data_IF_979821945262
#
_entry.id   IF_979821945262
#
_cell.length_a   1.000
_cell.length_b   1.000
_cell.length_c   1.000
_cell.angle_alpha   90.00
_cell.angle_beta   90.00
_cell.angle_gamma   90.00
#
_symmetry.space_group_name_H-M   'P 1'
#
loop_
_entity.id
_entity.type
_entity.pdbx_description
1 polymer ?
#
# COMPACT_ATOMS: atom_id res chain seq x y z
N UNK A 1 -1.95 -22.43 19.49
CA UNK A 1 -1.02 -21.76 19.09
C UNK A 1 -0.90 -21.72 20.19
N UNK A 2 0.49 -21.58 20.86
CA UNK A 2 1.40 -21.22 21.98
C UNK A 2 1.34 -19.53 22.28
N UNK A 3 1.46 -19.38 23.77
CA UNK A 3 0.97 -18.06 24.04
C UNK A 3 2.47 -17.15 23.32
N UNK A 4 3.74 -18.16 23.61
CA UNK A 4 4.77 -17.37 23.01
C UNK A 4 4.42 -16.67 21.53
N UNK A 5 3.84 -17.32 20.82
CA UNK A 5 3.67 -17.14 19.46
C UNK A 5 2.92 -16.01 19.36
N UNK A 6 1.98 -16.13 20.14
CA UNK A 6 0.66 -15.04 19.87
C UNK A 6 1.30 -13.33 20.14
N UNK A 7 2.07 -14.04 21.37
CA UNK A 7 2.79 -12.66 21.87
C UNK A 7 4.00 -12.20 20.53
N UNK A 8 4.57 -12.71 20.23
CA UNK A 8 5.27 -12.17 19.04
C UNK A 8 4.87 -11.95 17.94
N UNK A 9 3.50 -12.06 17.76
CA UNK A 9 2.56 -11.99 16.14
C UNK A 9 2.17 -10.32 17.35
N UNK A 10 1.65 -10.21 18.03
CA UNK A 10 1.71 -9.02 18.59
C UNK A 10 2.44 -8.33 18.79
N UNK A 11 3.75 -8.32 18.96
CA UNK A 11 4.94 -6.99 19.30
C UNK A 11 5.26 -7.12 17.47
N UNK A 12 5.40 -7.90 16.55
CA UNK A 12 5.51 -7.62 15.07
C UNK A 12 4.48 -6.66 14.50
N UNK A 13 3.14 -7.00 15.08
CA UNK A 13 2.16 -5.77 14.57
C UNK A 13 2.19 -4.19 14.99
N UNK A 14 3.18 -4.21 16.81
CA UNK A 14 2.75 -3.36 17.48
C UNK A 14 3.80 -2.73 16.78
N UNK A 15 5.45 -2.53 16.71
CA UNK A 15 6.38 -2.05 16.12
C UNK A 15 6.04 -1.83 14.42
N UNK A 16 5.37 -2.44 13.79
CA UNK A 16 4.95 -1.88 12.63
C UNK A 16 4.34 -1.34 12.65
N UNK A 17 3.38 -0.86 13.18
CA UNK A 17 2.39 0.32 13.66
C UNK A 17 2.94 1.08 14.17
N UNK A 18 3.85 1.27 15.11
CA UNK A 18 4.35 2.22 15.44
C UNK A 18 4.98 2.68 14.43
N UNK A 19 5.92 2.40 13.72
CA UNK A 19 6.81 2.78 12.38
C UNK A 19 5.80 3.21 11.15
N UNK A 20 4.55 2.61 11.43
CA UNK A 20 3.62 3.73 10.46
C UNK A 20 3.21 5.00 10.71
N UNK A 21 3.16 5.39 11.96
CA UNK A 21 2.60 6.29 12.62
C UNK A 21 4.34 7.00 12.54
N UNK A 22 5.56 6.70 12.82
CA UNK A 22 6.63 7.55 12.78
C UNK A 22 6.94 8.00 11.41
N UNK A 23 6.59 7.22 10.30
CA UNK A 23 7.02 7.36 8.90
C UNK A 23 5.77 8.41 8.23
N UNK A 24 5.00 9.09 9.27
CA UNK A 24 4.36 10.29 8.84
C UNK A 24 5.28 11.33 8.89
N UNK A 25 6.43 11.88 9.33
CA UNK A 25 7.49 12.48 9.26
C UNK A 25 8.05 12.54 7.70
N UNK A 26 8.05 11.81 7.23
CA UNK A 26 8.81 11.46 6.18
C UNK A 26 7.32 12.05 4.99
N UNK A 27 6.32 12.04 5.85
CA UNK A 27 5.18 12.22 4.24
C UNK A 27 4.47 13.62 4.49
N UNK A 28 4.96 14.13 5.41
CA UNK A 28 4.36 15.57 5.95
C UNK A 28 3.68 16.77 4.83
N UNK A 29 4.57 16.74 3.33
CA UNK A 29 5.15 17.18 2.24
C UNK A 29 4.07 16.45 1.41
N UNK A 30 3.61 15.24 1.20
CA UNK A 30 3.24 14.54 0.24
C UNK A 30 1.93 13.92 0.32
N UNK A 31 1.14 13.70 -0.84
CA UNK A 31 0.00 13.40 -0.71
C UNK A 31 -0.30 12.49 -0.32
N UNK A 32 0.63 11.56 -0.37
CA UNK A 32 0.31 10.08 0.47
C UNK A 32 0.14 10.35 1.38
N UNK A 33 -0.08 11.01 2.40
CA UNK A 33 -0.52 11.23 3.31
C UNK A 33 -2.36 10.49 3.38
N UNK A 34 -2.85 10.76 2.50
CA UNK A 34 -4.36 10.23 2.69
C UNK A 34 -4.22 8.79 2.56
N UNK A 35 -3.31 7.56 2.25
CA UNK A 35 -2.83 6.46 1.80
C UNK A 35 -2.88 6.09 3.52
N UNK A 36 -1.73 7.35 4.00
CA UNK A 36 -1.15 7.05 5.86
C UNK A 36 -2.25 7.05 6.24
N UNK A 37 -3.26 7.76 6.82
CA UNK A 37 -4.41 7.98 7.30
C UNK A 37 -5.25 6.55 7.17
N UNK A 38 -5.70 6.09 6.04
CA UNK A 38 -6.08 4.57 6.01
C UNK A 38 -4.97 3.43 5.73
N UNK A 39 -3.81 3.53 5.75
CA UNK A 39 -3.05 2.45 6.73
C UNK A 39 -3.46 2.75 8.25
N UNK A 40 -3.10 3.57 8.57
CA UNK A 40 -3.52 3.92 10.35
C UNK A 40 -4.73 3.06 10.45
N UNK A 41 -5.55 3.69 10.46
CA UNK A 41 -7.18 3.05 10.58
C UNK A 41 -7.32 1.65 10.27
N UNK A 42 -7.16 0.80 9.09
CA UNK A 42 -7.21 -0.41 8.96
C UNK A 42 -6.14 -1.22 9.72
N UNK A 43 -4.85 -0.60 10.30
CA UNK A 43 -3.77 -1.66 10.85
C UNK A 43 -4.65 -1.50 12.43
N UNK A 44 -5.15 -0.38 12.84
CA UNK A 44 -5.70 0.15 14.22
C UNK A 44 -6.88 -1.02 14.23
N UNK A 45 -7.70 -1.15 13.37
CA UNK A 45 -8.95 -1.54 13.19
C UNK A 45 -8.30 -3.47 13.07
N UNK A 46 -7.34 -3.79 12.59
CA UNK A 46 -6.82 -5.13 12.42
C UNK A 46 -6.48 -5.38 13.58
N UNK A 47 -5.48 -4.67 14.40
CA UNK A 47 -5.17 -5.51 15.76
C UNK A 47 -5.91 -5.20 16.81
N UNK A 48 -6.83 -4.12 16.76
CA UNK A 48 -8.31 -4.29 17.62
C UNK A 48 -9.00 -5.57 17.19
N UNK A 49 -9.32 -5.79 16.41
CA UNK A 49 -9.84 -7.15 15.74
C UNK A 49 -9.06 -8.47 16.68
N UNK A 50 -7.52 -8.55 16.53
CA UNK A 50 -7.00 -9.90 16.55
C UNK A 50 -6.96 -9.83 17.98
N UNK A 51 -6.41 -8.50 18.72
CA UNK A 51 -6.73 -8.71 20.47
C UNK A 51 -8.08 -8.94 21.06
N UNK A 52 -9.11 -8.76 20.12
CA UNK A 52 -10.60 -8.86 20.90
C UNK A 52 -10.71 -10.67 20.58
N UNK A 53 -10.16 -10.77 19.37
CA UNK A 53 -10.50 -12.90 19.07
C UNK A 53 -9.43 -13.75 19.71
N UNK A 54 -8.18 -12.97 19.79
CA UNK A 54 -7.28 -14.21 20.59
C UNK A 54 -7.14 -13.70 22.40
N UNK A 55 -7.72 -13.14 22.52
CA UNK A 55 -7.78 -12.53 24.44
C UNK A 55 -7.94 -13.91 25.06
N UNK A 56 -7.50 -14.17 25.98
CA UNK A 56 -7.83 -15.56 27.08
C UNK A 56 -9.18 -15.32 27.32
N UNK A 57 -9.65 -14.23 27.44
CA UNK A 57 -11.13 -13.98 28.06
C UNK A 57 -11.98 -14.62 27.13
N UNK A 58 -12.03 -15.13 25.51
CA UNK A 58 -12.68 -15.89 24.66
C UNK A 58 -12.71 -17.37 25.20
N UNK A 59 -11.31 -17.61 25.85
CA UNK A 59 -11.14 -18.69 26.28
C UNK A 59 -12.89 -19.55 27.12
N UNK A 60 -13.71 -18.64 27.42
CA UNK A 60 -14.84 -18.99 28.45
C UNK A 60 -16.01 -19.06 26.95
N UNK A 61 -15.92 -18.39 26.08
CA UNK A 61 -16.72 -18.91 24.80
C UNK A 61 -16.75 -19.97 23.55
N UNK A 62 -17.36 -20.87 23.82
CA UNK A 62 -17.70 -21.76 22.67
C UNK A 62 -16.53 -22.03 21.51
N UNK A 63 -16.16 -23.17 21.13
CA UNK A 63 -14.88 -22.96 20.12
C UNK A 63 -15.45 -23.11 18.66
N UNK A 64 -16.78 -22.21 18.61
CA UNK A 64 -17.47 -22.22 16.92
C UNK A 64 -17.43 -20.69 16.91
N UNK A 65 -16.37 -19.60 17.98
CA UNK A 65 -16.44 -18.52 17.90
C UNK A 65 -15.57 -17.65 16.45
N UNK A 66 -14.32 -18.66 15.78
CA UNK A 66 -13.57 -18.43 14.68
C UNK A 66 -14.82 -18.05 13.75
N UNK A 67 -15.37 -18.54 13.45
CA UNK A 67 -16.27 -17.79 12.46
C UNK A 67 -17.34 -16.72 12.87
N UNK A 68 -17.35 -16.66 13.73
CA UNK A 68 -18.88 -15.90 14.69
C UNK A 68 -17.86 -14.18 13.82
N UNK A 69 -16.97 -13.93 14.03
CA UNK A 69 -16.18 -13.05 13.28
C UNK A 69 -15.84 -12.90 12.30
N UNK A 70 -16.35 -13.51 11.13
CA UNK A 70 -16.18 -13.79 10.03
C UNK A 70 -15.95 -12.45 9.27
N UNK A 71 -17.32 -11.59 9.22
CA UNK A 71 -17.92 -10.42 9.06
C UNK A 71 -16.67 -9.24 9.06
N UNK A 72 -16.22 -9.42 10.39
CA UNK A 72 -15.32 -8.16 10.92
C UNK A 72 -14.17 -8.58 10.18
N UNK A 73 -13.22 -9.56 10.10
CA UNK A 73 -12.23 -10.12 9.40
C UNK A 73 -12.28 -9.78 8.03
N UNK A 74 -13.45 -9.81 7.19
CA UNK A 74 -13.87 -9.52 6.03
C UNK A 74 -13.72 -7.68 5.78
N UNK A 75 -14.66 -7.06 6.70
CA UNK A 75 -14.05 -5.50 6.88
C UNK A 75 -12.60 -4.85 7.25
N UNK A 76 -12.16 -6.11 7.86
CA UNK A 76 -10.44 -5.26 8.09
C UNK A 76 -10.08 -5.64 6.21
N UNK A 77 -9.99 -6.61 6.15
CA UNK A 77 -9.50 -7.23 4.55
C UNK A 77 -10.07 -5.76 4.01
N UNK A 78 -10.77 -5.28 3.57
CA UNK A 78 -12.05 -4.56 2.73
C UNK A 78 -11.01 -3.20 3.13
N UNK A 79 -10.97 -2.78 4.25
CA UNK A 79 -10.20 -1.75 5.34
C UNK A 79 -8.93 -1.80 4.81
N UNK A 80 -7.70 -2.76 4.38
CA UNK A 80 -6.24 -3.19 4.05
C UNK A 80 -6.23 -2.86 2.66
N UNK A 81 -7.37 -2.46 1.70
CA UNK A 81 -7.22 -2.24 0.72
C UNK A 81 -6.93 -0.50 0.41
N UNK A 82 -7.88 0.13 1.34
CA UNK A 82 -7.84 1.56 1.33
C UNK A 82 -6.81 2.52 1.22
N UNK A 83 -5.58 1.91 1.63
CA UNK A 83 -4.12 3.05 1.47
C UNK A 83 -3.87 2.49 0.04
N UNK A 84 -3.77 1.10 -0.48
CA UNK A 84 -3.18 1.33 -2.17
C UNK A 84 -4.14 2.33 -2.98
N UNK A 85 -5.88 1.57 -2.51
CA UNK A 85 -6.75 2.56 -3.43
C UNK A 85 -6.28 4.38 -3.11
N UNK A 86 -5.98 4.56 -2.03
CA UNK A 86 -5.73 6.20 -1.61
C UNK A 86 -5.03 6.32 -2.45
N UNK A 87 -3.61 6.02 -2.21
CA UNK A 87 -1.99 5.94 -3.65
C UNK A 87 -2.58 6.75 -4.72
N UNK A 88 -3.67 5.76 -5.46
CA UNK A 88 -3.78 5.63 -6.79
C UNK A 88 -4.64 7.32 -7.40
N UNK A 89 -4.73 7.38 -5.94
CA UNK A 89 -5.34 9.20 -5.88
C UNK A 89 -4.83 10.15 -5.55
N UNK A 90 -3.26 9.92 -5.37
CA UNK A 90 -2.52 11.33 -4.97
C UNK A 90 -2.49 12.01 -5.52
N UNK A 91 -2.75 12.50 -6.73
CA UNK A 91 -2.66 13.76 -7.74
C UNK A 91 -3.43 14.79 -7.31
N UNK A 92 -2.71 16.06 -7.26
CA UNK A 92 -3.62 17.09 -6.99
C UNK A 92 -4.33 17.96 -8.22
N UNK A 93 -5.49 18.16 -8.47
CA UNK A 93 -6.71 18.83 -6.90
C UNK A 93 -7.04 17.48 -6.82
N UNK A 94 -7.42 16.40 -7.02
CA UNK A 94 -8.52 15.36 -7.01
C UNK A 94 -8.28 13.97 -5.56
N UNK A 95 -7.07 14.70 -5.24
CA UNK A 95 -6.66 13.70 -3.61
C UNK A 95 -7.65 13.74 -2.99
N UNK A 96 -7.91 14.88 -2.62
CA UNK A 96 -9.56 15.07 -1.70
C UNK A 96 -10.61 14.47 -1.83
N UNK A 97 -11.02 15.03 -3.23
CA UNK A 97 -12.44 13.99 -3.66
C UNK A 97 -12.16 12.23 -3.93
N UNK A 98 -11.13 11.66 -4.29
CA UNK A 98 -10.66 10.80 -4.40
C UNK A 98 -10.67 9.66 -3.08
N UNK A 99 -10.82 10.19 -2.12
CA UNK A 99 -11.03 9.48 -0.69
C UNK A 99 -12.08 9.03 -0.39
N UNK A 100 -13.10 10.57 -0.71
CA UNK A 100 -14.52 10.53 -0.67
C UNK A 100 -15.28 9.45 -1.87
N UNK A 101 -15.00 9.64 -3.20
CA UNK A 101 -15.56 8.88 -4.10
C UNK A 101 -15.22 8.29 -4.61
N UNK A 102 -14.12 7.81 -4.30
CA UNK A 102 -13.51 6.09 -4.96
C UNK A 102 -13.61 5.33 -3.86
N UNK A 103 -12.60 5.85 -2.89
CA UNK A 103 -12.60 4.77 -1.31
C UNK A 103 -13.71 4.48 -0.88
N UNK A 104 -14.15 5.26 -0.20
CA UNK A 104 -16.04 5.12 0.85
C UNK A 104 -16.71 3.93 -0.56
N UNK A 105 -17.38 4.37 -1.97
CA UNK A 105 -18.07 3.28 -2.59
C UNK A 105 -17.25 2.06 -2.84
N UNK A 106 -16.38 2.11 -2.88
CA UNK A 106 -15.47 0.50 -2.86
C UNK A 106 -15.74 -0.16 -1.63
N UNK A 107 -15.78 0.97 0.07
CA UNK A 107 -16.15 -0.02 0.86
C UNK A 107 -17.51 -0.16 1.22
N UNK A 108 -18.24 0.40 0.57
CA UNK A 108 -19.96 0.04 0.37
C UNK A 108 -19.65 -0.77 -0.57
N UNK A 109 -19.26 -1.06 -1.64
CA UNK A 109 -19.75 -1.98 -2.63
C UNK A 109 -19.10 -3.57 -2.18
N UNK A 110 -17.86 -3.28 -1.43
CA UNK A 110 -17.57 -5.01 -1.00
C UNK A 110 -17.76 -5.16 0.07
N UNK A 111 -18.29 -4.11 1.22
CA UNK A 111 -18.99 -4.41 2.50
C UNK A 111 -20.81 -4.95 2.20
N UNK A 112 -21.36 -4.75 0.83
CA UNK A 112 -22.43 -4.80 0.70
C UNK A 112 -23.08 -6.24 1.29
N UNK A 113 -22.51 -6.92 1.03
CA UNK A 113 -22.95 -8.28 1.33
C UNK A 113 -23.00 -8.27 2.75
N UNK A 114 -21.90 -7.90 3.91
CA UNK A 114 -21.90 -8.01 4.97
C UNK A 114 -23.17 -7.59 5.69
N UNK A 115 -23.96 -5.99 4.97
CA UNK A 115 -24.69 -5.33 5.05
C UNK A 115 -26.21 -6.67 4.76
N UNK A 116 -26.09 -6.89 4.03
CA UNK A 116 -27.29 -7.94 3.60
C UNK A 116 -27.47 -8.96 4.18
N UNK A 117 -25.91 -10.00 5.00
CA UNK A 117 -26.61 -10.77 5.60
C UNK A 117 -27.03 -10.35 7.32
N UNK A 118 -26.31 -8.82 7.96
CA UNK A 118 -26.89 -8.31 9.07
C UNK A 118 -28.57 -7.65 8.76
N UNK A 119 -28.89 -7.29 7.75
CA UNK A 119 -30.25 -7.25 7.46
C UNK A 119 -31.09 -8.36 7.92
N UNK A 120 -30.72 -9.03 7.20
CA UNK A 120 -31.30 -10.39 7.10
C UNK A 120 -31.58 -11.34 8.32
N UNK A 121 -30.99 -11.14 9.36
CA UNK A 121 -30.94 -11.55 11.09
C UNK A 121 -29.72 -12.29 10.91
N UNK A 122 -28.91 -12.92 9.93
CA UNK A 122 -27.90 -13.53 10.28
C UNK A 122 -26.14 -13.08 10.92
N UNK A 123 -26.89 -12.47 12.22
CA UNK A 123 -25.44 -12.14 12.51
C UNK A 123 -24.61 -13.16 13.21
N UNK A 124 -25.49 -14.78 13.65
CA UNK A 124 -24.66 -15.71 13.73
C UNK A 124 -24.19 -16.55 12.74
N UNK A 125 -24.87 -16.01 11.31
CA UNK A 125 -24.37 -17.28 10.14
C UNK A 125 -23.25 -16.94 9.70
N UNK A 126 -22.85 -18.41 9.23
CA UNK A 126 -21.74 -18.28 8.30
C UNK A 126 -21.91 -17.73 7.31
N UNK A 127 -21.03 -16.46 7.69
CA UNK A 127 -20.73 -15.71 6.48
C UNK A 127 -19.97 -16.08 5.32
N UNK A 128 -20.17 -16.13 3.96
CA UNK A 128 -19.19 -16.41 2.99
C UNK A 128 -18.97 -15.90 1.54
N UNK A 129 -18.01 -15.90 1.43
CA UNK A 129 -17.28 -14.61 0.41
C UNK A 129 -18.15 -15.37 -0.99
N UNK A 130 -19.27 -14.93 -1.95
CA UNK A 130 -19.46 -15.21 -3.07
C UNK A 130 -18.60 -15.03 -4.45
N UNK A 131 -18.25 -16.01 -5.33
CA UNK A 131 -17.13 -15.95 -6.27
C UNK A 131 -17.20 -14.33 -6.95
N UNK A 132 -18.16 -14.09 -7.44
CA UNK A 132 -18.29 -12.79 -7.92
C UNK A 132 -17.45 -11.71 -7.49
N UNK A 133 -17.81 -11.36 -5.95
CA UNK A 133 -17.30 -10.49 -4.78
C UNK A 133 -16.21 -10.35 -4.65
N UNK A 134 -15.45 -12.06 -4.72
CA UNK A 134 -14.18 -12.12 -4.57
C UNK A 134 -13.47 -11.80 -5.54
N UNK A 135 -13.65 -11.91 -7.11
CA UNK A 135 -13.28 -11.59 -8.42
C UNK A 135 -12.92 -9.78 -8.13
N UNK A 136 -14.01 -9.13 -7.76
CA UNK A 136 -13.82 -7.73 -7.93
C UNK A 136 -13.29 -7.56 -6.56
N UNK A 137 -12.84 -7.82 -5.56
CA UNK A 137 -12.13 -7.80 -4.38
C UNK A 137 -10.44 -8.08 -4.94
N UNK A 138 -10.02 -9.34 -5.47
CA UNK A 138 -8.84 -9.35 -6.13
C UNK A 138 -8.20 -9.07 -6.84
N UNK A 139 -9.04 -8.12 -7.85
CA UNK A 139 -9.12 -6.96 -8.94
C UNK A 139 -8.36 -5.84 -7.65
N UNK A 140 -8.88 -5.27 -7.13
CA UNK A 140 -8.79 -4.19 -6.67
C UNK A 140 -7.08 -4.34 -6.00
N UNK A 141 -7.01 -5.83 -5.31
CA UNK A 141 -5.89 -6.00 -4.73
C UNK A 141 -5.02 -5.84 -5.32
N UNK A 142 -5.09 -6.85 -6.57
CA UNK A 142 -3.89 -6.44 -7.81
C UNK A 142 -3.31 -5.15 -8.12
N UNK A 143 -4.38 -4.26 -8.89
CA UNK A 143 -4.48 -3.30 -8.72
C UNK A 143 -3.31 -2.55 -7.55
N UNK A 144 -3.43 -2.59 -6.73
CA UNK A 144 -3.33 -2.22 -5.32
C UNK A 144 -1.03 -2.40 -4.90
N UNK A 145 -1.14 -3.74 -4.79
CA UNK A 145 0.12 -4.66 -4.92
C UNK A 145 0.81 -4.15 -6.14
N UNK A 146 0.19 -4.26 -7.40
CA UNK A 146 0.75 -4.15 -8.64
C UNK A 146 1.45 -2.44 -9.10
N UNK A 147 0.98 -1.65 -8.41
CA UNK A 147 1.43 -0.30 -8.29
C UNK A 147 2.63 -0.21 -7.60
N UNK A 148 3.21 -1.53 -6.94
CA UNK A 148 4.50 -1.26 -6.46
C UNK A 148 5.35 -2.01 -7.03
N UNK A 149 5.37 -3.10 -7.97
CA UNK A 149 6.33 -4.03 -8.82
C UNK A 149 7.36 -3.22 -9.55
N UNK A 150 8.28 -3.84 -9.37
CA UNK A 150 9.46 -2.90 -9.84
C UNK A 150 10.00 -1.83 -8.78
N UNK A 151 9.69 -1.46 -7.67
CA UNK A 151 10.00 -0.80 -6.82
C UNK A 151 10.55 -0.99 -5.78
N UNK A 152 11.33 -0.87 -4.71
CA UNK A 152 11.80 -0.85 -3.55
C UNK A 152 10.66 -1.85 -2.81
N UNK A 153 9.41 -1.06 -3.12
CA UNK A 153 8.15 -1.84 -2.08
C UNK A 153 8.03 -2.93 -2.83
N UNK A 154 8.48 -3.19 -3.67
CA UNK A 154 8.15 -4.91 -4.54
C UNK A 154 7.69 -5.99 -3.26
N UNK A 155 8.33 -6.08 -2.28
CA UNK A 155 8.54 -7.17 -1.34
C UNK A 155 7.54 -6.76 -0.70
N UNK A 156 7.55 -5.71 0.33
CA UNK A 156 6.49 -5.30 1.41
C UNK A 156 4.54 -5.34 0.38
N UNK A 157 4.65 -4.54 -0.41
CA UNK A 157 3.62 -4.58 -1.31
C UNK A 157 2.98 -6.17 -1.66
N UNK A 158 3.88 -7.07 -1.56
CA UNK A 158 3.04 -8.93 -1.89
C UNK A 158 3.13 -9.23 -0.44
N UNK A 159 4.10 -9.00 0.46
CA UNK A 159 3.71 -9.21 2.03
C UNK A 159 2.42 -8.69 2.43
N UNK A 160 1.97 -7.18 2.12
CA UNK A 160 0.51 -6.79 2.56
C UNK A 160 -0.61 -7.45 1.98
N UNK A 161 -0.15 -7.66 0.19
CA UNK A 161 -1.38 -8.21 -0.39
C UNK A 161 -1.07 -9.69 0.34
N UNK A 162 -0.15 -10.76 0.45
CA UNK A 162 -0.39 -12.42 1.16
C UNK A 162 -1.17 -12.18 2.59
N UNK A 163 -1.39 -10.91 3.44
CA UNK A 163 -1.63 -11.13 4.27
C UNK A 163 -3.07 -10.32 4.14
N UNK A 164 -3.85 -10.01 3.20
CA UNK A 164 -5.03 -9.63 2.73
C UNK A 164 -5.86 -11.21 2.46
N UNK A 165 -4.65 -11.68 1.47
CA UNK A 165 -5.20 -13.26 1.04
C UNK A 165 -5.80 -14.06 2.04
N UNK A 166 -4.15 -13.97 3.08
CA UNK A 166 -4.61 -15.03 4.44
C UNK A 166 -6.11 -14.75 5.39
N UNK A 167 -6.60 -13.46 4.94
CA UNK A 167 -7.53 -13.20 5.62
C UNK A 167 -9.16 -13.56 4.76
N UNK A 168 -8.85 -13.50 3.65
CA UNK A 168 -10.07 -13.69 2.64
C UNK A 168 -9.92 -15.35 2.20
N UNK A 169 -9.54 -15.80 1.79
CA UNK A 169 -9.60 -17.17 1.28
C UNK A 169 -10.16 -17.87 2.63
N UNK A 170 -10.21 -18.29 3.59
CA UNK A 170 -10.99 -18.95 4.86
C UNK A 170 -11.98 -18.44 4.79
N UNK A 171 -12.35 -17.17 4.14
CA UNK A 171 -13.98 -16.77 4.59
C UNK A 171 -14.87 -17.16 3.10
N UNK A 172 -13.84 -17.97 2.01
CA UNK A 172 -14.54 -18.23 0.88
C UNK A 172 -15.21 -19.91 0.87
N UNK A 173 -16.65 -20.27 -0.18
CA UNK A 173 -17.31 -21.13 0.51
C UNK A 173 -16.58 -22.38 -0.58
N UNK A 174 -15.67 -22.10 -1.33
CA UNK A 174 -14.64 -23.16 -2.02
C UNK A 174 -13.72 -24.29 -1.01
N UNK A 175 -13.02 -23.04 -0.05
CA UNK A 175 -12.18 -23.76 0.83
C UNK A 175 -12.12 -24.51 2.13
N UNK A 176 -13.74 -23.93 2.63
CA UNK A 176 -14.27 -24.52 4.04
C UNK A 176 -14.18 -25.99 4.42
N UNK A 177 -14.52 -27.27 3.29
CA UNK A 177 -14.48 -28.19 3.42
C UNK A 177 -13.36 -29.32 2.87
N UNK A 178 -12.42 -28.87 2.39
CA UNK A 178 -11.26 -29.07 2.13
C UNK A 178 -9.48 -29.07 3.03
N UNK A 179 -9.58 -27.56 3.63
CA UNK A 179 -8.66 -27.65 4.55
C UNK A 179 -9.26 -27.77 6.06
N UNK A 180 -7.97 -28.52 6.70
CA UNK A 180 -8.16 -28.43 8.07
C UNK A 180 -8.24 -27.50 8.99
N UNK A 181 -9.09 -27.64 9.78
CA UNK A 181 -9.63 -26.43 10.70
C UNK A 181 -8.59 -26.21 11.44
N UNK A 182 -7.47 -26.74 12.06
CA UNK A 182 -6.23 -25.87 12.47
C UNK A 182 -5.43 -25.15 11.33
N UNK A 183 -5.41 -25.16 10.09
CA UNK A 183 -4.76 -24.62 9.36
C UNK A 183 -5.59 -23.09 8.74
N UNK A 184 -6.92 -23.40 9.27
CA UNK A 184 -7.89 -22.07 9.24
C UNK A 184 -7.46 -21.29 10.64
N UNK A 185 -7.44 -21.83 11.26
CA UNK A 185 -6.68 -21.44 12.79
C UNK A 185 -5.48 -20.44 12.80
N UNK A 186 -4.85 -21.23 12.39
CA UNK A 186 -3.43 -20.05 12.02
C UNK A 186 -2.92 -19.18 10.68
N UNK A 187 -4.25 -18.60 9.50
CA UNK A 187 -4.55 -17.75 8.69
C UNK A 187 -4.70 -16.53 9.28
N UNK A 188 -5.42 -16.27 10.30
CA UNK A 188 -5.76 -15.07 10.98
C UNK A 188 -4.68 -14.23 11.19
N UNK A 189 -3.80 -15.17 12.39
CA UNK A 189 -2.44 -14.70 13.29
C UNK A 189 -1.19 -14.28 11.94
N UNK A 190 -1.07 -15.64 11.13
CA UNK A 190 -0.35 -15.35 10.31
C UNK A 190 -0.87 -13.70 9.13
N UNK A 191 -2.06 -13.35 8.97
CA UNK A 191 -2.07 -12.34 7.89
C UNK A 191 -1.51 -11.18 8.79
N UNK A 192 -1.92 -10.83 10.23
CA UNK A 192 -1.86 -9.90 11.40
C UNK A 192 0.09 -9.53 11.16
N UNK A 193 0.81 -11.03 11.50
CA UNK A 193 2.04 -10.87 11.54
C UNK A 193 2.73 -10.50 9.82
N UNK A 194 2.11 -11.22 8.80
CA UNK A 194 2.46 -10.29 7.41
C UNK A 194 2.16 -9.10 7.33
N UNK A 195 1.63 -8.63 7.86
CA UNK A 195 1.00 -7.50 7.74
C UNK A 195 1.85 -6.49 8.59
N UNK A 196 2.32 -6.54 9.67
CA UNK A 196 3.53 -5.74 10.52
C UNK A 196 4.41 -5.79 10.11
N UNK A 197 5.05 -7.08 9.63
CA UNK A 197 6.30 -7.00 8.40
C UNK A 197 6.57 -6.25 6.95
N UNK A 198 5.44 -6.26 6.84
CA UNK A 198 5.54 -5.82 5.49
C UNK A 198 5.56 -4.22 5.88
N UNK A 199 4.89 -3.67 6.55
CA UNK A 199 5.54 -2.11 7.43
C UNK A 199 6.61 -1.67 7.91
N UNK A 200 6.98 -2.75 8.47
CA UNK A 200 8.52 -2.95 9.01
C UNK A 200 9.27 -2.93 8.05
N UNK A 201 9.29 -3.84 6.75
CA UNK A 201 10.24 -4.12 5.70
C UNK A 201 9.76 -2.49 4.62
N UNK A 202 8.99 -2.14 4.49
CA UNK A 202 8.26 -0.84 3.87
C UNK A 202 9.13 0.70 4.60
N UNK A 203 9.34 0.28 5.83
CA UNK A 203 10.24 1.17 6.74
C UNK A 203 11.51 1.61 6.50
N UNK A 204 12.10 -0.13 6.43
CA UNK A 204 13.49 -0.02 6.22
C UNK A 204 13.91 0.02 4.80
N UNK A 205 13.23 -0.46 3.98
CA UNK A 205 13.26 0.06 2.43
C UNK A 205 13.15 1.53 2.05
N UNK A 206 12.52 2.59 2.73
CA UNK A 206 12.80 3.77 2.38
C UNK A 206 13.89 4.38 3.22
N UNK A 207 13.94 3.86 4.47
CA UNK A 207 15.23 4.58 4.82
C UNK A 207 16.63 4.10 4.60
N UNK A 208 17.01 3.08 4.20
CA UNK A 208 18.05 2.43 3.60
C UNK A 208 18.98 3.14 2.46
N UNK A 209 17.98 3.78 1.95
CA UNK A 209 18.68 4.80 0.51
C UNK A 209 19.45 6.22 0.68
N UNK A 210 19.75 6.32 1.55
CA UNK A 210 20.63 7.47 2.14
C UNK A 210 22.24 7.51 1.28
N UNK A 211 22.85 6.16 1.43
CA UNK A 211 24.07 5.56 1.14
C UNK A 211 24.25 5.08 0.23
N UNK A 212 23.48 4.71 -1.00
CA UNK A 212 23.99 4.34 -2.41
C UNK A 212 24.67 5.50 -3.15
N UNK A 213 26.22 5.71 -2.58
CA UNK A 213 26.55 6.20 -3.63
C UNK A 213 27.28 6.26 -5.29
N UNK A 214 27.05 7.23 -5.99
CA UNK A 214 27.25 7.26 -7.39
C UNK A 214 26.06 8.08 -8.30
N UNK A 215 24.81 8.18 -8.09
CA UNK A 215 23.95 8.45 -8.74
C UNK A 215 23.66 10.63 -8.97
N UNK A 216 23.12 10.83 -10.29
CA UNK A 216 23.14 12.42 -9.87
C UNK A 216 21.81 12.36 -9.14
N UNK A 217 21.63 14.13 -8.57
CA UNK A 217 20.84 13.84 -7.21
C UNK A 217 19.50 13.76 -7.93
N UNK A 218 18.87 13.49 -9.31
CA UNK A 218 17.84 13.78 -10.13
C UNK A 218 17.48 12.05 -9.91
N UNK A 219 18.23 11.26 -9.97
CA UNK A 219 18.16 10.33 -10.20
C UNK A 219 17.45 9.28 -8.47
N UNK A 220 17.83 10.40 -7.86
CA UNK A 220 17.35 10.05 -5.87
C UNK A 220 16.28 10.90 -6.14
N UNK A 221 15.59 12.09 -6.66
CA UNK A 221 14.69 12.30 -6.32
C UNK A 221 13.56 11.72 -7.16
N UNK A 222 14.19 11.29 -8.43
CA UNK A 222 13.02 10.22 -8.94
C UNK A 222 12.62 9.50 -8.21
N UNK A 223 13.63 8.24 -7.65
CA UNK A 223 13.45 6.95 -7.41
C UNK A 223 12.43 7.08 -6.19
N UNK A 224 12.85 8.19 -5.40
CA UNK A 224 11.87 8.53 -4.24
C UNK A 224 10.24 8.54 -4.31
N UNK A 225 10.28 9.92 -5.74
CA UNK A 225 8.85 9.50 -6.08
C UNK A 225 8.52 8.41 -6.28
N UNK A 226 8.97 7.65 -7.63
CA UNK A 226 8.43 6.13 -7.64
C UNK A 226 8.24 5.27 -6.53
N UNK A 227 9.18 5.37 -5.71
CA UNK A 227 8.71 4.54 -4.02
C UNK A 227 7.45 4.82 -3.52
N UNK A 228 7.35 6.34 -3.69
CA UNK A 228 5.97 6.69 -3.14
C UNK A 228 4.66 6.09 -3.74
N UNK A 229 5.08 7.17 -5.44
CA UNK A 229 3.71 6.74 -5.50
C UNK A 229 3.16 5.25 -6.67
N UNK A 230 4.30 4.51 -6.33
CA UNK A 230 4.79 3.78 -7.42
C UNK A 230 4.75 3.52 -9.02
N UNK A 231 4.57 2.69 -9.86
CA UNK A 231 4.67 2.58 -11.03
C UNK A 231 4.21 3.68 -11.85
N UNK A 232 2.51 3.54 -11.82
CA UNK A 232 1.97 3.65 -12.74
C UNK A 232 1.36 5.46 -12.43
N UNK A 233 2.10 6.01 -11.43
CA UNK A 233 2.14 7.46 -11.61
C UNK A 233 4.11 7.79 -11.91
N UNK A 234 4.80 7.23 -11.94
CA UNK A 234 6.05 6.99 -12.67
C UNK A 234 6.11 7.12 -13.93
N UNK A 235 5.28 6.19 -14.53
CA UNK A 235 5.36 6.49 -15.61
C UNK A 235 4.66 7.23 -16.37
N UNK A 236 3.59 7.65 -16.09
CA UNK A 236 2.48 9.00 -16.32
C UNK A 236 3.68 9.94 -16.35
N UNK A 237 4.38 10.17 -15.66
CA UNK A 237 5.23 11.84 -15.51
C UNK A 237 6.56 11.80 -16.01
N UNK A 238 7.52 10.17 -16.34
CA UNK A 238 8.08 10.29 -17.13
C UNK A 238 7.73 10.02 -18.75
N UNK A 239 5.86 9.61 -19.11
CA UNK A 239 5.97 10.27 -20.67
C UNK A 239 5.80 11.06 -20.48
N UNK A 240 5.00 12.00 -19.56
CA UNK A 240 4.94 13.67 -19.71
C UNK A 240 6.46 14.54 -19.92
N UNK A 241 7.68 14.34 -19.04
CA UNK A 241 8.44 14.67 -19.03
C UNK A 241 9.51 14.42 -20.53
N UNK A 242 9.57 12.75 -21.24
CA UNK A 242 9.47 12.66 -22.62
C UNK A 242 9.53 12.96 -23.32
N UNK A 243 8.37 13.43 -23.48
CA UNK A 243 6.89 14.41 -24.54
C UNK A 243 7.91 15.60 -24.72
N UNK A 244 8.34 16.29 -23.21
CA UNK A 244 8.47 17.58 -23.29
C UNK A 244 10.05 17.70 -24.15
N UNK A 245 10.69 16.59 -24.00
CA UNK A 245 12.14 16.36 -24.37
C UNK A 245 12.44 15.81 -25.37
N UNK A 246 11.61 15.37 -26.66
CA UNK A 246 11.18 15.26 -27.72
C UNK A 246 11.08 16.76 -28.13
N UNK A 247 9.53 17.07 -27.32
CA UNK A 247 9.61 18.37 -28.44
C UNK A 247 10.76 19.73 -27.97
N UNK A 248 11.43 19.65 -27.26
CA UNK A 248 12.71 20.43 -27.14
C UNK A 248 13.87 19.81 -27.38
N UNK A 249 13.71 18.77 -28.13
CA UNK A 249 15.05 17.40 -28.61
C UNK A 249 16.12 17.65 -28.08
N UNK A 250 15.66 17.82 -26.48
CA UNK A 250 16.50 17.26 -25.26
C UNK A 250 17.03 15.88 -25.25
N UNK A 251 18.64 15.76 -24.99
CA UNK A 251 19.26 14.26 -25.46
C UNK A 251 19.06 13.09 -24.04
N UNK A 252 18.19 13.66 -23.40
CA UNK A 252 17.91 12.91 -22.14
C UNK A 252 16.47 12.87 -21.77
N UNK A 253 16.38 11.74 -21.51
CA UNK A 253 15.01 10.61 -21.24
C UNK A 253 15.22 10.11 -20.02
N UNK A 254 13.73 9.95 -18.97
CA UNK A 254 13.36 9.75 -17.95
C UNK A 254 12.87 8.41 -18.11
N UNK A 255 13.66 7.57 -17.27
CA UNK A 255 13.20 6.26 -17.73
C UNK A 255 13.00 5.43 -16.32
N UNK A 256 12.45 4.32 -15.94
CA UNK A 256 12.37 3.86 -14.51
C UNK A 256 13.37 3.64 -13.75
N UNK A 257 14.14 3.54 -14.87
CA UNK A 257 15.55 3.52 -13.79
C UNK A 257 16.55 4.63 -13.82
N UNK A 258 15.75 5.38 -14.08
CA UNK A 258 16.25 7.40 -13.75
C UNK A 258 16.65 7.97 -15.14
N UNK A 259 17.52 8.96 -15.26
CA UNK A 259 17.93 9.49 -16.18
C UNK A 259 19.10 8.71 -17.06
N UNK A 260 18.67 8.84 -18.45
CA UNK A 260 19.41 8.38 -19.62
C UNK A 260 19.79 9.28 -20.52
N UNK A 261 21.10 9.41 -21.13
CA UNK A 261 21.36 10.03 -21.81
C UNK A 261 22.00 9.50 -23.24
N UNK A 262 20.50 10.34 -24.75
CA UNK A 262 20.91 9.06 -25.75
C UNK A 262 21.98 9.51 -26.48
N UNK A 263 22.31 10.87 -26.09
CA UNK A 263 24.29 10.24 -26.59
C UNK A 263 25.45 10.73 -25.83
N UNK A 264 26.68 10.15 -25.97
CA UNK A 264 27.37 9.88 -25.03
C UNK A 264 28.41 11.33 -25.29
N UNK A 265 28.37 11.68 -26.02
CA UNK A 265 29.35 12.99 -26.88
C UNK A 265 28.68 14.60 -26.40
N UNK A 266 28.13 14.47 -25.42
CA UNK A 266 27.63 16.19 -24.97
C UNK A 266 28.35 17.11 -24.27
N UNK A 267 28.58 18.00 -24.77
CA UNK A 267 29.91 19.36 -24.23
C UNK A 267 29.18 19.47 -22.84
N UNK A 268 30.08 19.57 -21.50
CA UNK A 268 29.23 19.73 -20.03
C UNK A 268 27.99 20.52 -20.25
N UNK A 269 28.60 22.36 -20.91
CA UNK A 269 27.79 23.22 -21.17
C UNK A 269 26.02 22.92 -21.45
N UNK A 270 26.51 21.93 -22.69
CA UNK A 270 24.82 21.40 -23.21
C UNK A 270 24.56 20.64 -22.29
N UNK A 271 25.21 19.36 -21.38
CA UNK A 271 24.39 18.63 -20.28
C UNK A 271 23.90 19.65 -19.03
N UNK A 272 24.37 20.55 -18.99
CA UNK A 272 23.82 21.36 -17.77
C UNK A 272 22.68 22.40 -18.21
N UNK A 273 22.67 22.98 -19.20
CA UNK A 273 21.82 23.43 -19.59
C UNK A 273 20.62 22.86 -19.88
N UNK A 274 20.82 21.50 -20.40
CA UNK A 274 19.39 20.83 -20.35
C UNK A 274 19.07 20.24 -18.81
N UNK A 275 19.85 19.49 -18.05
CA UNK A 275 19.49 19.45 -16.94
C UNK A 275 18.61 20.89 -16.28
N UNK A 276 19.22 22.33 -16.57
CA UNK A 276 18.38 23.51 -16.22
C UNK A 276 16.76 23.53 -16.16
N UNK A 277 17.00 22.95 -17.77
CA UNK A 277 15.44 22.99 -18.26
C UNK A 277 14.83 21.99 -17.86
N UNK A 278 14.84 20.53 -17.73
CA UNK A 278 14.66 19.37 -17.32
C UNK A 278 14.12 19.53 -16.12
N UNK A 279 14.96 19.89 -14.90
CA UNK A 279 14.79 20.42 -13.42
C UNK A 279 13.26 21.04 -13.37
N UNK A 280 13.34 22.28 -14.04
CA UNK A 280 11.97 22.90 -14.18
C UNK A 280 10.14 22.27 -14.85
N UNK A 281 11.20 21.55 -15.54
CA UNK A 281 10.09 20.34 -15.75
C UNK A 281 9.39 18.97 -15.09
N UNK A 282 10.19 18.87 -14.44
CA UNK A 282 10.39 17.87 -13.41
C UNK A 282 9.76 18.34 -12.50
N UNK A 283 10.08 19.13 -11.86
CA UNK A 283 9.37 20.21 -10.16
C UNK A 283 7.68 20.39 -10.79
N UNK A 284 7.92 21.01 -12.06
CA UNK A 284 6.18 21.53 -12.22
C UNK A 284 5.58 20.05 -12.20
N UNK A 285 5.72 19.08 -12.77
CA UNK A 285 5.24 17.59 -12.68
C UNK A 285 5.34 16.81 -11.44
N UNK A 286 6.16 17.16 -11.00
CA UNK A 286 5.79 16.43 -9.23
C UNK A 286 5.36 17.29 -7.96
N UNK A 287 5.45 18.40 -8.30
CA UNK A 287 4.30 19.78 -7.80
C UNK A 287 2.67 19.58 -7.37
N UNK A 288 2.09 18.36 -8.81
CA UNK A 288 1.18 17.82 -8.40
C UNK A 288 1.37 16.58 -7.04
N UNK A 289 1.92 16.40 -6.88
CA UNK A 289 2.09 15.23 -5.76
C UNK A 289 2.77 15.51 -4.26
N UNK A 290 3.90 16.44 -4.69
CA UNK A 290 4.54 16.77 -3.13
C UNK A 290 4.70 18.37 -3.23
N UNK A 291 5.26 18.87 -2.27
CA UNK A 291 5.47 19.95 -2.37
C UNK A 291 6.82 20.41 -2.54
N UNK A 292 7.18 21.85 -2.69
CA UNK A 292 8.41 22.37 -3.44
C UNK A 292 9.73 21.62 -1.66
N UNK A 293 9.22 22.14 -0.91
CA UNK A 293 10.28 21.19 0.29
C UNK A 293 10.29 20.12 0.16
N UNK A 294 9.56 19.27 -0.52
CA UNK A 294 10.29 17.52 -0.16
C UNK A 294 10.90 17.40 -1.83
N UNK A 295 10.90 18.23 -2.75
CA UNK A 295 11.71 18.36 -4.00
C UNK A 295 13.13 18.77 -3.34
N UNK A 296 12.98 19.67 -2.84
CA UNK A 296 14.86 20.31 -2.47
C UNK A 296 15.13 19.48 -1.25
N UNK A 297 14.47 19.20 -0.48
CA UNK A 297 15.19 18.01 0.67
C UNK A 297 16.10 16.63 -0.31
N UNK A 298 15.24 16.14 -1.55
CA UNK A 298 15.16 14.96 -1.80
C UNK A 298 16.81 15.28 -2.94
N UNK A 299 17.00 16.72 -3.34
CA UNK A 299 18.40 17.14 -4.07
C UNK A 299 19.48 16.92 -3.84
N UNK A 300 19.15 17.38 -2.30
CA UNK A 300 20.80 17.29 -0.96
C UNK A 300 21.07 15.82 -1.03
#
# INVERSE_FOLDING_TARGET
>A
MTEFLRILIFCIWVVGFALLIYAGQFLRQTNALAARRWAIASSLFLGILYLFTESPLSSFVPSNSLMRNASQWYIAAILLLTPFVSILGARRPTNKFWSYFIVLPMIFVLGFPILVNWMGGGMDDQFSIQPPVLIGFLFVLMMGVGNYFGTQLTLPAILAGCSVILIVVPLTTTVSPVVPVLVLAMTFPAAVAMHGLSIIWAYWSLRKRSNTETGSPYNQLWFNFQNLFGIVWAKRVAEQINQAAESKQWQVRLELHGLVWQQTELTTEQKTETIKELDKHLRWALLRFVEEEWIERSLK
#
